data_IF_437912661367
#
_entry.id   IF_437912661367
#
_cell.length_a   1.000
_cell.length_b   1.000
_cell.length_c   1.000
_cell.angle_alpha   90.00
_cell.angle_beta   90.00
_cell.angle_gamma   90.00
#
_symmetry.space_group_name_H-M   'P 1'
#
loop_
_entity.id
_entity.type
_entity.pdbx_description
1 polymer ?
#
# COMPACT_ATOMS: atom_id res chain seq x y z
N UNK A 1 4.83 17.76 -8.24
CA UNK A 1 5.23 16.70 -7.48
C UNK A 1 4.95 15.45 -7.36
N UNK A 2 5.84 14.68 -7.65
CA UNK A 2 5.99 12.76 -7.86
C UNK A 2 5.94 12.65 -6.49
N UNK A 3 5.05 11.77 -5.57
CA UNK A 3 4.85 11.37 -3.96
C UNK A 3 4.92 9.47 -4.49
N UNK A 4 5.70 9.21 -4.17
CA UNK A 4 6.06 7.35 -3.75
C UNK A 4 5.39 6.75 -2.51
N UNK A 5 4.62 7.80 -2.20
CA UNK A 5 4.03 7.37 -0.63
C UNK A 5 2.87 8.00 -0.23
N UNK A 6 1.31 7.74 -0.29
CA UNK A 6 0.10 8.22 -0.09
C UNK A 6 -0.17 7.49 1.16
N UNK A 7 -1.57 7.95 2.67
CA UNK A 7 -1.74 7.88 3.46
C UNK A 7 -2.91 8.59 3.54
N UNK A 8 -4.56 7.84 3.71
CA UNK A 8 -6.07 8.50 3.54
C UNK A 8 -6.03 7.83 5.13
N UNK A 9 -6.87 8.72 6.17
CA UNK A 9 -7.40 8.11 6.80
C UNK A 9 -8.56 9.25 7.59
N UNK A 10 -9.67 8.92 7.83
CA UNK A 10 -10.67 9.16 7.98
C UNK A 10 -11.00 8.49 10.11
N UNK A 11 -11.81 9.95 10.69
CA UNK A 11 -11.94 9.28 12.06
C UNK A 11 -11.09 8.67 12.50
N UNK A 12 -9.55 8.85 12.65
CA UNK A 12 -8.34 8.03 12.95
C UNK A 12 -8.33 6.97 12.76
N UNK A 13 -9.34 6.70 11.31
CA UNK A 13 -9.04 4.88 10.90
C UNK A 13 -8.37 4.97 9.60
N UNK A 14 -7.02 4.12 9.54
CA UNK A 14 -6.34 4.37 8.58
C UNK A 14 -7.22 3.57 7.33
N UNK A 15 -7.51 4.06 6.25
CA UNK A 15 -8.33 3.61 5.16
C UNK A 15 -7.97 3.27 3.98
N UNK A 16 -6.33 3.75 3.98
CA UNK A 16 -5.59 3.35 2.26
C UNK A 16 -4.00 4.22 2.46
N UNK A 17 -3.35 2.72 2.78
CA UNK A 17 -1.76 3.03 2.50
C UNK A 17 -1.53 3.24 1.28
N UNK A 18 -0.38 4.23 -0.05
CA UNK A 18 0.41 2.83 -0.98
C UNK A 18 1.88 3.71 -0.81
N UNK A 19 2.97 2.71 -1.15
CA UNK A 19 4.15 2.39 -1.18
C UNK A 19 4.52 2.36 -2.30
N UNK A 20 4.68 2.89 -3.19
CA UNK A 20 4.98 2.53 -4.65
C UNK A 20 6.79 1.92 -4.47
N UNK A 21 7.39 2.10 -3.80
CA UNK A 21 8.80 1.46 -4.22
C UNK A 21 9.04 0.76 -2.71
N UNK A 22 8.04 0.76 -1.30
CA UNK A 22 8.04 -0.66 -1.21
C UNK A 22 7.10 -1.66 -1.13
N UNK A 23 6.07 -1.79 -2.22
CA UNK A 23 5.39 -2.58 -2.41
C UNK A 23 3.98 -2.35 -1.41
N UNK A 24 4.09 -1.42 -1.05
CA UNK A 24 2.70 -1.72 0.26
C UNK A 24 1.50 -1.37 -0.21
N UNK A 25 0.28 -1.72 -0.34
CA UNK A 25 -0.90 -1.56 -0.91
C UNK A 25 -2.07 -2.21 0.34
N UNK A 26 -2.53 -1.39 0.81
CA UNK A 26 -3.16 -1.90 2.46
C UNK A 26 -4.44 -0.52 2.32
N UNK A 27 -5.52 -1.50 2.16
CA UNK A 27 -6.95 -1.26 2.53
C UNK A 27 -8.14 -1.19 3.37
N UNK A 28 -8.19 -0.53 4.87
CA UNK A 28 -8.71 -1.08 5.62
C UNK A 28 -7.58 -1.95 6.91
N UNK A 29 -6.33 -1.19 6.37
CA UNK A 29 -5.24 -1.99 7.70
C UNK A 29 -4.97 -3.24 6.73
N UNK A 30 -5.47 -3.96 5.84
CA UNK A 30 -5.56 -5.41 4.93
C UNK A 30 -4.62 -5.19 3.95
N UNK A 31 -3.20 -5.96 3.71
CA UNK A 31 -3.11 -6.41 2.64
C UNK A 31 -3.48 -6.71 1.33
N UNK A 32 -4.02 -5.57 0.37
CA UNK A 32 -4.57 -5.87 -0.96
C UNK A 32 -3.48 -6.36 -1.96
N UNK A 33 -1.88 -6.69 -1.64
CA UNK A 33 -1.40 -7.02 -2.80
C UNK A 33 -0.84 -8.71 -2.66
N UNK A 34 -1.62 -9.14 -3.70
CA UNK A 34 -1.35 -10.94 -3.93
C UNK A 34 0.21 -10.86 -3.42
N UNK A 35 0.45 -12.10 -3.27
CA UNK A 35 2.44 -12.49 -2.65
C UNK A 35 2.21 -12.82 -3.62
N UNK A 36 1.83 -13.81 -4.80
CA UNK A 36 2.30 -13.68 -6.43
C UNK A 36 2.75 -12.72 -7.00
N UNK A 37 2.01 -11.49 -6.78
CA UNK A 37 2.86 -9.72 -7.43
C UNK A 37 3.95 -9.81 -7.25
N UNK A 38 4.25 -9.46 -5.42
CA UNK A 38 5.40 -9.52 -5.08
C UNK A 38 6.35 -10.35 -5.53
N UNK A 39 5.98 -12.26 -5.35
CA UNK A 39 7.24 -12.57 -6.11
C UNK A 39 7.78 -12.52 -7.62
N UNK A 40 6.81 -11.94 -8.44
CA UNK A 40 6.95 -11.72 -9.62
C UNK A 40 7.93 -10.52 -10.13
N UNK A 41 7.89 -9.72 -9.00
CA UNK A 41 8.71 -8.22 -8.82
C UNK A 41 9.71 -8.75 -8.32
N UNK A 42 10.42 -9.94 -7.73
CA UNK A 42 11.55 -9.96 -6.79
C UNK A 42 11.50 -9.33 -5.35
N UNK A 43 9.80 -9.28 -4.89
CA UNK A 43 10.54 -8.76 -3.71
C UNK A 43 9.84 -10.16 -2.50
#
# INVERSE_FOLDING_TARGET
MKNTWYRLSVDDLEKIEFDVLNFIWRIDGKDVLPDRTRSMLGF
#
